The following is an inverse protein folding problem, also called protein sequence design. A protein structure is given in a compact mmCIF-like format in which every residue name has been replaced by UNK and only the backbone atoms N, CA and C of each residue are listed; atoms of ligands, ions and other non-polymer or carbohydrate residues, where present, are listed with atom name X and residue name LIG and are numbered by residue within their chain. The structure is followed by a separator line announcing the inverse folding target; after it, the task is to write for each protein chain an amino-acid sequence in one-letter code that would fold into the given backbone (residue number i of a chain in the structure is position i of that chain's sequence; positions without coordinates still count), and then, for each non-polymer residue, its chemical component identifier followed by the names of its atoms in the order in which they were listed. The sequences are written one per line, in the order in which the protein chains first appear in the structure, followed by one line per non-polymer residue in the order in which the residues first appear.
data_IF_931729534818
#
_entry.id   IF_931729534818
#
_cell.length_a   1.000
_cell.length_b   1.000
_cell.length_c   1.000
_cell.angle_alpha   90.00
_cell.angle_beta   90.00
_cell.angle_gamma   90.00
#
_symmetry.space_group_name_H-M   'P 1'
#
loop_
_entity.id
_entity.type
_entity.pdbx_description
1 polymer ?
#
# COMPACT_ATOMS: atom_id res chain seq x y z
N UNK A 1 10.34 5.60 0.09
CA UNK A 1 9.77 4.05 -0.24
C UNK A 1 8.79 3.38 1.10
N UNK A 2 7.67 2.83 0.84
CA UNK A 2 7.29 2.50 1.84
C UNK A 2 7.46 1.15 1.65
N UNK A 3 8.31 0.60 2.29
CA UNK A 3 8.99 -0.27 1.95
C UNK A 3 8.10 -1.99 2.85
N UNK A 4 7.46 -2.36 2.10
CA UNK A 4 6.06 -3.47 1.89
C UNK A 4 6.74 -4.57 2.35
N UNK A 5 7.51 -4.46 3.84
CA UNK A 5 7.85 -5.36 5.19
C UNK A 5 6.80 -5.89 5.57
N UNK A 6 5.92 -6.09 5.16
CA UNK A 6 4.73 -7.53 5.81
C UNK A 6 4.09 -8.15 4.72
N UNK A 7 4.74 -9.58 4.82
CA UNK A 7 4.03 -10.87 4.26
C UNK A 7 2.70 -10.65 3.44
N UNK A 8 2.35 -9.93 2.47
CA UNK A 8 1.41 -9.57 1.56
C UNK A 8 2.17 -9.99 -0.01
N UNK A 9 1.50 -10.88 -0.17
CA UNK A 9 1.62 -11.53 -1.22
C UNK A 9 1.54 -10.43 -2.80
N UNK A 10 1.06 -9.92 -1.91
CA UNK A 10 0.68 -8.44 -3.32
C UNK A 10 2.31 -7.16 -2.97
N UNK A 11 2.50 -6.82 -3.90
CA UNK A 11 3.62 -6.15 -4.37
C UNK A 11 2.34 -4.31 -5.09
N UNK A 12 3.73 -3.30 -5.29
CA UNK A 12 3.28 -2.24 -6.01
C UNK A 12 4.46 -2.12 -6.79
N UNK A 13 3.97 -1.97 -8.29
CA UNK A 13 5.00 -1.72 -9.57
C UNK A 13 4.68 0.21 -9.19
N UNK A 14 5.64 1.31 -8.80
CA UNK A 14 5.93 2.43 -9.18
C UNK A 14 5.84 3.11 -10.91
N UNK A 15 6.29 1.93 -11.81
CA UNK A 15 6.64 2.42 -13.02
C UNK A 15 5.30 2.43 -13.74
N UNK A 16 4.22 1.44 -13.63
CA UNK A 16 2.94 0.92 -14.50
C UNK A 16 1.80 1.85 -13.55
N UNK A 17 2.19 1.64 -12.29
CA UNK A 17 1.28 2.26 -11.25
C UNK A 17 0.23 1.06 -11.10
N UNK A 18 0.51 -0.09 -11.00
CA UNK A 18 -0.35 -1.20 -10.86
C UNK A 18 0.40 -1.90 -9.32
N UNK A 19 -1.39 -3.03 -8.57
CA UNK A 19 -0.77 -3.73 -7.83
C UNK A 19 0.08 -5.32 -8.73
N UNK A 20 0.86 -5.47 -8.04
CA UNK A 20 1.57 -6.80 -8.88
C UNK A 20 1.93 -7.98 -8.20
N UNK A 21 1.68 -9.80 -8.59
CA UNK A 21 1.60 -10.47 -7.50
C UNK A 21 1.93 -11.56 -8.85
N UNK A 22 2.03 -12.89 -8.22
CA UNK A 22 1.60 -13.78 -8.45
C UNK A 22 0.78 -14.47 -9.40
N UNK A 23 0.32 -15.13 -10.09
CA UNK A 23 -1.04 -15.82 -10.60
C UNK A 23 -1.93 -16.48 -9.20
N UNK A 24 -1.18 -17.28 -8.52
CA UNK A 24 -1.63 -18.13 -7.63
C UNK A 24 -1.89 -17.01 -6.43
N UNK A 25 -1.61 -16.06 -6.64
CA UNK A 25 -2.38 -15.40 -5.56
C UNK A 25 -3.23 -14.35 -5.95
N UNK A 26 -3.66 -14.24 -6.98
CA UNK A 26 -4.87 -13.32 -8.12
C UNK A 26 -5.95 -14.52 -7.74
N UNK A 27 -5.76 -15.91 -7.99
CA UNK A 27 -6.49 -17.18 -7.63
C UNK A 27 -7.50 -16.93 -6.34
N UNK A 28 -6.52 -16.63 -5.14
CA UNK A 28 -7.57 -16.76 -4.26
C UNK A 28 -8.15 -15.61 -3.78
N UNK A 29 -7.85 -14.63 -4.67
CA UNK A 29 -8.39 -12.85 -4.46
C UNK A 29 -9.38 -12.90 -6.05
N UNK A 30 -10.45 -13.76 -6.23
CA UNK A 30 -11.02 -13.44 -7.17
C UNK A 30 -12.01 -11.98 -7.32
N UNK A 31 -12.38 -11.79 -6.40
CA UNK A 31 -13.44 -10.33 -6.13
C UNK A 31 -12.28 -9.12 -6.69
N UNK A 32 -10.61 -9.17 -6.34
CA UNK A 32 -9.94 -8.57 -6.49
C UNK A 32 -9.17 -8.10 -8.04
N UNK A 33 -9.41 -8.92 -8.75
CA UNK A 33 -8.69 -9.42 -10.12
C UNK A 33 -8.96 -7.87 -11.07
N UNK A 34 -10.40 -7.12 -10.97
CA UNK A 34 -10.76 -6.24 -11.83
C UNK A 34 -9.24 -5.73 -11.89
N UNK A 35 -8.76 -5.29 -10.28
CA UNK A 35 -7.61 -4.13 -9.86
C UNK A 35 -6.30 -5.05 -10.81
N UNK A 36 -6.55 -5.85 -10.96
CA UNK A 36 -4.78 -6.57 -11.72
C UNK A 36 -4.35 -6.37 -12.73
N UNK A 37 -5.41 -5.50 -13.83
CA UNK A 37 -4.83 -4.37 -15.40
C UNK A 37 -5.25 -2.93 -14.69
N UNK A 38 -5.83 -2.88 -13.52
CA UNK A 38 -6.40 -1.25 -13.42
C UNK A 38 -4.88 -0.31 -13.21
N UNK A 39 -4.57 0.28 -13.83
CA UNK A 39 -3.45 1.99 -12.99
C UNK A 39 -4.04 2.99 -12.50
N UNK A 40 -3.27 2.75 -11.54
CA UNK A 40 -3.81 4.06 -10.15
C UNK A 40 -2.82 5.09 -10.51
N UNK A 41 -2.43 6.38 -11.24
CA UNK A 41 -1.71 6.98 -11.48
C UNK A 41 -1.10 7.65 -10.38
N UNK A 42 -2.09 8.28 -9.01
CA UNK A 42 -2.23 9.03 -8.32
C UNK A 42 -1.79 8.48 -7.16
N UNK A 43 -1.40 7.15 -6.99
CA UNK A 43 -1.46 6.19 -5.57
C UNK A 43 -0.27 7.04 -5.41
N UNK A 44 0.85 7.33 -5.50
CA UNK A 44 2.27 7.49 -4.82
C UNK A 44 1.89 8.55 -4.56
N UNK A 45 1.62 9.90 -5.28
CA UNK A 45 1.12 11.04 -4.90
C UNK A 45 0.29 11.26 -3.48
N UNK A 46 -1.12 10.43 -3.18
CA UNK A 46 -1.84 10.30 -2.67
C UNK A 46 -1.00 9.74 -1.37
N UNK A 47 -0.24 8.91 -1.49
CA UNK A 47 0.19 8.30 -0.17
C UNK A 47 1.19 9.11 0.39
N UNK A 48 2.32 9.75 -0.59
CA UNK A 48 2.61 10.70 0.13
C UNK A 48 2.39 11.74 1.02
N UNK A 49 1.06 12.23 0.79
CA UNK A 49 0.43 13.40 1.24
C UNK A 49 -0.21 12.74 2.87
N UNK A 50 -0.69 11.68 2.76
CA UNK A 50 -1.20 10.65 3.63
C UNK A 50 -0.26 10.92 4.84
N UNK A 51 1.52 10.06 4.25
CA UNK A 51 2.38 9.83 5.24
C UNK A 51 2.93 11.20 5.35
N UNK A 52 2.72 12.25 4.74
CA UNK A 52 3.40 13.59 5.56
C UNK A 52 2.77 14.13 7.15
N UNK A 53 1.24 13.53 6.53
CA UNK A 53 0.03 14.23 7.95
C UNK A 53 0.61 13.21 9.18
N UNK A 54 1.35 12.17 9.54
CA UNK A 54 1.91 11.61 10.42
C UNK A 54 2.63 13.03 11.46
N UNK A 55 2.08 13.38 12.22
CA UNK A 55 2.02 14.37 12.90
C UNK A 55 3.38 13.99 13.63
N UNK A 56 4.67 14.70 13.52
CA UNK A 56 6.22 14.08 14.29
C UNK A 56 6.21 15.43 15.10
N UNK A 57 5.57 16.35 15.66
CA UNK A 57 5.40 17.39 16.37
C UNK A 57 5.40 16.88 17.72
N UNK A 58 6.10 17.44 18.68
CA UNK A 58 6.72 16.83 20.06
C UNK A 58 5.01 16.43 21.01
N UNK A 59 3.64 16.81 19.95
CA UNK A 59 2.77 16.23 20.58
C UNK A 59 1.78 15.26 19.97
N UNK A 60 2.34 14.71 18.86
CA UNK A 60 1.78 13.77 18.47
C UNK A 60 1.62 12.18 19.06
N UNK A 61 0.16 12.21 19.28
CA UNK A 61 -0.10 10.72 20.35
C UNK A 61 0.14 9.45 19.57
N UNK A 62 1.39 9.29 20.00
CA UNK A 62 1.95 7.86 19.77
C UNK A 62 0.90 7.08 20.80
N UNK A 63 -0.20 6.66 19.92
CA UNK A 63 -1.09 4.96 20.43
C UNK A 63 -0.30 3.77 21.16
N UNK A 64 0.45 4.21 22.49
CA UNK A 64 0.85 2.91 22.42
C UNK A 64 -0.04 1.43 23.18
N UNK A 65 0.05 0.92 22.25
CA UNK A 65 -0.69 -0.14 22.47
C UNK A 65 0.20 -0.91 23.59
N UNK A 66 -0.28 -1.41 24.26
CA UNK A 66 -0.02 -1.82 25.60
C UNK A 66 -0.61 -3.01 25.84
N UNK A 67 -0.05 -4.50 25.30
CA UNK A 67 -0.37 -5.62 25.63
C UNK A 67 -1.52 -6.22 24.43
#
# INVERSE_FOLDING_TARGET
MLNGKDNSSFGWDEHTQLVVAKDVVWYSYISANQFRHRSFPYYDQLTAIYAKDKATGKDAQIAAYYY
#
